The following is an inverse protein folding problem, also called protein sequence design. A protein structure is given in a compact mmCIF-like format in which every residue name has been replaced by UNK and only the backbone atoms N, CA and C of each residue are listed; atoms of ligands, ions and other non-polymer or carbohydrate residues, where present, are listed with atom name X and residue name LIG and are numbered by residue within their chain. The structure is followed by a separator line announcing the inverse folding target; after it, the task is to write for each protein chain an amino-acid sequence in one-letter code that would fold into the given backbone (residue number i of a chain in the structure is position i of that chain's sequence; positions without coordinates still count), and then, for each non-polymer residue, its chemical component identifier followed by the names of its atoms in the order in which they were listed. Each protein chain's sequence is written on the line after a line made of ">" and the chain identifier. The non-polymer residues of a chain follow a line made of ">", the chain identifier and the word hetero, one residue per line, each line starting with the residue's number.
data_IF_981824725040
#
_entry.id   IF_981824725040
#
_cell.length_a   1.000
_cell.length_b   1.000
_cell.length_c   1.000
_cell.angle_alpha   90.00
_cell.angle_beta   90.00
_cell.angle_gamma   90.00
#
_symmetry.space_group_name_H-M   'P 1'
#
loop_
_entity.id
_entity.type
_entity.pdbx_description
1 polymer ?
#
# COMPACT_ATOMS: atom_id res chain seq x y z
N UNK A 1 -3.25 3.89 16.48
CA UNK A 1 -2.10 3.70 15.42
C UNK A 1 -2.53 3.69 13.86
N UNK A 2 -1.04 4.41 13.51
CA UNK A 2 -1.28 4.66 12.11
C UNK A 2 0.09 3.67 11.11
N UNK A 3 -0.48 3.39 10.59
CA UNK A 3 0.38 2.37 9.22
C UNK A 3 0.57 2.99 8.20
N UNK A 4 1.78 3.41 7.88
CA UNK A 4 1.80 4.55 6.53
C UNK A 4 3.34 3.50 5.75
N UNK A 5 3.29 3.77 4.76
CA UNK A 5 4.14 2.87 3.54
C UNK A 5 3.78 2.59 1.94
N UNK A 6 3.99 2.31 1.20
CA UNK A 6 3.66 1.80 -0.41
C UNK A 6 2.70 0.93 -0.45
N UNK A 7 1.80 1.00 -0.85
CA UNK A 7 0.82 0.10 -1.65
C UNK A 7 1.23 -1.76 -1.55
N UNK A 8 0.49 -2.55 -1.36
CA UNK A 8 0.74 -4.19 -1.42
C UNK A 8 1.98 -4.52 -0.24
N UNK A 9 1.71 -3.51 1.00
CA UNK A 9 3.12 -4.12 2.30
C UNK A 9 2.83 -4.82 2.81
N UNK A 10 1.07 -4.97 2.77
CA UNK A 10 0.74 -5.52 4.14
C UNK A 10 -0.59 -4.91 5.18
N UNK A 11 -0.27 -3.39 4.97
CA UNK A 11 -1.07 -2.74 5.58
C UNK A 11 -2.38 -3.07 6.61
N UNK A 12 -2.97 -3.26 5.41
CA UNK A 12 -4.69 -4.02 5.57
C UNK A 12 -4.60 -5.35 6.07
N UNK A 13 -4.00 -5.81 6.08
CA UNK A 13 -3.62 -7.50 6.41
C UNK A 13 -3.49 -7.25 8.17
N UNK A 14 -2.09 -6.51 8.19
CA UNK A 14 -2.25 -6.47 9.68
C UNK A 14 -3.24 -6.00 10.50
N UNK A 15 -3.82 -5.06 10.04
CA UNK A 15 -5.29 -4.07 10.49
C UNK A 15 -6.42 -5.45 10.41
N UNK A 16 -6.39 -6.21 9.81
CA UNK A 16 -7.48 -7.15 10.05
C UNK A 16 -6.61 -8.28 10.65
N UNK A 17 -5.91 -8.98 10.96
CA UNK A 17 -5.09 -9.67 11.83
C UNK A 17 -5.40 -9.47 13.29
N UNK A 18 -5.18 -8.00 13.60
CA UNK A 18 -5.56 -7.42 15.00
C UNK A 18 -7.09 -7.23 14.86
N UNK A 19 -7.91 -6.82 14.28
CA UNK A 19 -9.05 -6.87 14.33
C UNK A 19 -9.47 -8.21 14.58
N UNK A 20 -9.64 -9.23 13.97
CA UNK A 20 -9.90 -10.38 14.54
C UNK A 20 -9.67 -10.55 15.66
N UNK A 21 -8.68 -10.59 16.75
CA UNK A 21 -8.25 -10.72 17.79
C UNK A 21 -9.00 -9.91 18.82
N UNK A 22 -9.57 -9.45 18.56
CA UNK A 22 -9.96 -8.18 19.07
C UNK A 22 -11.81 -8.52 19.74
N UNK A 23 -12.10 -8.18 20.79
CA UNK A 23 -13.71 -8.23 21.40
C UNK A 23 -14.19 -7.16 21.08
N UNK A 24 -13.47 -6.05 20.27
CA UNK A 24 -14.24 -4.75 20.11
C UNK A 24 -15.11 -5.13 19.13
N UNK A 25 -16.06 -4.59 18.72
CA UNK A 25 -17.28 -3.76 17.76
C UNK A 25 -16.29 -3.52 16.56
N UNK A 26 -16.65 -3.93 14.94
CA UNK A 26 -15.36 -3.53 14.35
C UNK A 26 -16.15 -2.81 13.19
N UNK A 27 -15.61 -1.33 12.82
CA UNK A 27 -15.83 -0.83 11.75
C UNK A 27 -14.56 -0.75 10.89
N UNK A 28 -14.77 -0.95 9.50
CA UNK A 28 -13.99 -0.95 8.49
C UNK A 28 -14.15 0.46 7.52
N UNK A 29 -13.62 1.60 7.52
CA UNK A 29 -14.41 2.65 6.36
C UNK A 29 -12.90 2.94 5.78
N UNK A 30 -13.27 3.36 4.28
CA UNK A 30 -12.32 3.92 3.28
C UNK A 30 -12.53 5.17 3.27
N UNK A 31 -11.64 6.01 3.57
CA UNK A 31 -11.75 7.27 3.15
C UNK A 31 -12.12 8.06 1.81
N UNK A 32 -12.09 7.53 1.01
CA UNK A 32 -12.04 7.65 -0.46
C UNK A 32 -13.52 7.32 -1.01
N UNK A 33 -14.18 6.87 -0.09
CA UNK A 33 -15.76 6.39 -0.41
C UNK A 33 -16.15 7.25 1.21
N UNK A 34 -16.07 6.88 2.22
CA UNK A 34 -16.34 6.85 2.81
C UNK A 34 -16.98 8.74 3.60
N UNK A 35 -18.33 8.85 3.94
CA UNK A 35 -18.91 10.22 4.14
C UNK A 35 -19.20 10.67 5.90
N UNK A 36 -19.81 12.03 5.52
CA UNK A 36 -20.08 12.16 7.06
C UNK A 36 -20.73 11.10 7.68
N UNK A 37 -21.57 11.06 7.10
CA UNK A 37 -22.60 9.58 7.82
C UNK A 37 -22.37 8.37 8.47
N UNK A 38 -21.38 7.63 8.02
CA UNK A 38 -20.57 6.91 8.02
C UNK A 38 -19.80 6.98 9.60
N UNK A 39 -19.17 8.10 9.65
CA UNK A 39 -18.63 8.71 11.10
C UNK A 39 -19.33 8.50 12.09
N UNK A 40 -20.90 9.62 11.75
CA UNK A 40 -22.20 9.80 12.48
C UNK A 40 -22.62 8.45 13.31
N UNK A 41 -22.72 7.30 12.21
CA UNK A 41 -22.93 5.98 12.58
C UNK A 41 -22.28 5.10 13.29
N UNK A 42 -20.71 5.55 13.07
CA UNK A 42 -20.20 4.67 13.99
C UNK A 42 -19.80 4.92 15.56
N UNK A 43 -20.20 6.65 15.66
CA UNK A 43 -20.76 7.20 16.78
C UNK A 43 -21.70 6.81 17.17
N UNK A 44 -22.48 6.63 16.82
CA UNK A 44 -23.52 6.30 17.74
C UNK A 44 -24.14 5.29 18.39
N UNK A 45 -23.23 4.33 17.40
CA UNK A 45 -23.00 2.93 17.75
C UNK A 45 -22.59 2.55 19.05
N UNK A 46 -21.25 3.48 19.76
CA UNK A 46 -20.89 3.68 20.58
C UNK A 46 -21.70 3.14 21.83
N UNK A 47 -23.44 3.55 21.65
CA UNK A 47 -24.28 3.83 22.86
C UNK A 47 -25.16 2.41 22.86
N UNK A 48 -24.98 1.41 22.05
CA UNK A 48 -25.66 0.35 22.12
C UNK A 48 -24.77 -0.44 22.85
N UNK A 49 -25.26 -1.62 23.09
CA UNK A 49 -25.13 -2.41 24.25
C UNK A 49 -23.93 -3.62 23.26
N UNK A 50 -23.83 -3.72 22.34
CA UNK A 50 -23.08 -4.68 21.51
C UNK A 50 -21.54 -3.87 21.30
N UNK A 51 -21.62 -2.45 21.76
CA UNK A 51 -20.33 -1.91 21.92
C UNK A 51 -19.38 -1.21 23.20
N UNK A 52 -20.01 -1.95 24.16
CA UNK A 52 -19.61 -2.52 25.60
C UNK A 52 -18.00 -2.10 25.75
N UNK A 53 -17.44 -2.38 24.93
CA UNK A 53 -15.94 -3.16 25.29
C UNK A 53 -14.95 -1.83 24.14
N UNK A 54 -15.92 -0.68 23.66
CA UNK A 54 -15.64 0.17 22.95
C UNK A 54 -15.72 -0.49 21.31
N UNK A 55 -15.32 0.68 20.25
CA UNK A 55 -15.17 0.72 19.11
C UNK A 55 -13.76 0.30 18.37
N UNK A 56 -13.43 -0.83 17.86
CA UNK A 56 -12.08 -0.41 16.72
C UNK A 56 -12.28 -0.24 15.38
N UNK A 57 -11.87 1.28 15.26
CA UNK A 57 -11.87 1.90 13.91
C UNK A 57 -11.21 1.69 12.85
N UNK A 58 -10.90 0.68 12.08
CA UNK A 58 -10.34 0.54 10.46
C UNK A 58 -10.44 1.70 9.98
N UNK A 59 -9.48 2.64 9.99
CA UNK A 59 -9.38 3.73 8.83
C UNK A 59 -8.95 3.65 7.38
N UNK A 60 -8.92 2.98 6.26
CA UNK A 60 -8.37 3.06 5.20
C UNK A 60 -7.94 4.45 4.63
N UNK A 61 -6.75 5.10 3.97
CA UNK A 61 -6.63 6.02 3.00
C UNK A 61 -6.69 7.49 3.73
N UNK A 62 -6.47 7.40 5.49
CA UNK A 62 -6.84 8.25 6.10
C UNK A 62 -6.43 9.96 5.48
N UNK A 63 -5.84 9.73 5.08
CA UNK A 63 -5.07 11.73 3.88
C UNK A 63 -6.23 12.00 3.48
N UNK A 64 -6.94 11.30 3.26
CA UNK A 64 -8.96 11.51 2.08
C UNK A 64 -9.51 12.38 3.15
N UNK A 65 -9.42 11.58 3.81
CA UNK A 65 -10.86 12.76 5.55
C UNK A 65 -10.01 14.06 5.51
N UNK A 66 -11.25 14.95 5.27
CA UNK A 66 -11.02 16.16 5.55
C UNK A 66 -10.53 16.75 7.26
N UNK A 67 -9.88 17.48 7.57
CA UNK A 67 -9.69 18.07 9.16
C UNK A 67 -10.15 18.08 9.87
N UNK A 68 -11.84 18.57 9.66
CA UNK A 68 -12.74 18.28 10.07
C UNK A 68 -13.43 17.02 10.54
N UNK A 69 -13.70 16.08 9.76
CA UNK A 69 -13.64 14.85 9.46
C UNK A 69 -12.58 13.65 10.88
N UNK A 70 -11.36 14.19 10.20
CA UNK A 70 -10.17 13.72 11.90
C UNK A 70 -10.77 14.25 12.83
N UNK A 71 -11.10 15.51 13.24
CA UNK A 71 -11.44 16.49 14.43
C UNK A 71 -12.30 15.87 15.24
N UNK A 72 -13.50 15.33 14.12
CA UNK A 72 -14.92 14.57 14.64
C UNK A 72 -14.23 13.48 15.72
N UNK A 73 -13.06 12.66 15.39
CA UNK A 73 -12.92 11.41 16.11
C UNK A 73 -12.23 11.43 16.66
N UNK A 74 -11.76 12.72 17.49
CA UNK A 74 -10.57 12.77 18.01
C UNK A 74 -10.99 12.86 19.62
N UNK A 75 -12.29 13.40 19.88
CA UNK A 75 -12.63 13.13 21.00
C UNK A 75 -13.11 11.67 21.67
N UNK A 76 -13.54 11.12 21.00
CA UNK A 76 -13.65 9.46 20.75
C UNK A 76 -12.75 8.60 21.18
N UNK A 77 -11.40 9.23 20.32
CA UNK A 77 -10.36 8.22 20.85
C UNK A 77 -9.31 8.75 22.05
N UNK A 78 -9.45 9.64 22.56
CA UNK A 78 -9.34 10.49 23.65
C UNK A 78 -9.77 9.87 25.15
N UNK A 79 -11.32 9.83 24.72
CA UNK A 79 -12.08 8.95 26.01
C UNK A 79 -11.48 7.40 25.78
N UNK A 80 -11.11 6.67 24.81
CA UNK A 80 -10.42 5.64 24.40
C UNK A 80 -12.03 4.53 24.25
N UNK A 81 -12.97 5.35 23.69
CA UNK A 81 -14.44 4.56 23.06
C UNK A 81 -14.10 4.05 22.09
N UNK A 82 -13.44 5.26 21.20
CA UNK A 82 -12.51 4.31 19.75
C UNK A 82 -10.84 3.96 19.55
N UNK A 83 -10.58 3.02 19.43
CA UNK A 83 -9.55 2.09 19.43
C UNK A 83 -9.04 2.74 17.58
N UNK A 84 -8.41 3.42 17.38
CA UNK A 84 -8.10 3.75 15.43
C UNK A 84 -7.25 2.57 15.53
N UNK A 85 -7.33 1.98 13.94
CA UNK A 85 -6.13 1.87 12.84
C UNK A 85 -6.46 2.37 11.60
N UNK A 86 -5.09 3.14 11.59
CA UNK A 86 -5.33 4.34 10.31
C UNK A 86 -4.05 3.95 9.26
N UNK A 87 -4.57 3.36 7.88
CA UNK A 87 -4.03 3.43 6.91
C UNK A 87 -3.67 4.54 6.25
N UNK A 88 -2.01 4.75 5.74
CA UNK A 88 -2.12 5.94 4.73
C UNK A 88 -0.81 5.11 3.28
N UNK A 89 -0.66 5.58 2.79
CA UNK A 89 0.62 5.73 0.96
C UNK A 89 1.16 7.02 1.76
N UNK A 90 0.50 8.16 1.98
CA UNK A 90 1.30 9.26 2.25
C UNK A 90 2.06 9.63 3.53
N UNK A 91 2.95 10.18 3.53
CA UNK A 91 3.59 10.70 4.93
C UNK A 91 3.07 11.50 5.78
N UNK A 92 2.23 10.67 7.07
CA UNK A 92 1.21 11.02 8.16
C UNK A 92 1.94 12.38 8.80
N UNK A 93 3.00 12.91 8.57
CA UNK A 93 2.83 14.19 9.46
C UNK A 93 2.57 15.31 8.54
N UNK A 94 2.36 15.22 7.14
CA UNK A 94 1.73 15.70 6.61
C UNK A 94 0.47 16.44 6.14
N UNK A 95 0.27 15.09 6.22
CA UNK A 95 -1.71 14.74 6.38
C UNK A 95 -2.92 14.44 7.02
N UNK A 96 -2.38 14.11 7.99
CA UNK A 96 -3.19 13.65 9.53
C UNK A 96 -2.80 14.87 10.72
N UNK A 97 -4.02 15.42 11.33
CA UNK A 97 -3.71 16.48 12.19
C UNK A 97 -2.95 16.12 13.09
N UNK A 98 -2.19 16.73 13.69
CA UNK A 98 -1.41 16.55 14.66
C UNK A 98 -1.54 15.85 15.86
N UNK A 99 -3.19 16.38 15.98
CA UNK A 99 -3.77 15.76 17.81
C UNK A 99 -3.81 14.70 17.48
N UNK A 100 -4.11 13.90 16.22
CA UNK A 100 -4.32 12.04 16.07
C UNK A 100 -2.72 11.93 16.14
N UNK A 101 -1.98 12.62 15.51
CA UNK A 101 -0.39 11.72 15.04
C UNK A 101 0.62 11.74 16.69
N UNK A 102 0.02 12.68 17.58
CA UNK A 102 0.41 12.63 18.87
C UNK A 102 -0.06 11.77 20.08
N UNK A 103 -1.29 11.09 19.81
CA UNK A 103 -1.91 10.01 20.24
C UNK A 103 -2.05 8.72 19.94
N UNK A 104 -1.53 8.90 18.38
CA UNK A 104 -0.97 7.47 17.70
C UNK A 104 0.75 6.91 17.97
N UNK A 105 1.06 5.80 17.79
CA UNK A 105 2.00 5.01 17.68
C UNK A 105 1.65 4.61 15.73
N UNK A 106 3.09 5.20 15.33
CA UNK A 106 3.23 5.24 13.88
C UNK A 106 3.87 4.10 13.60
N UNK A 107 3.66 3.23 12.66
CA UNK A 107 4.78 2.15 12.15
C UNK A 107 4.44 2.63 10.53
N UNK A 108 6.40 2.29 10.31
CA UNK A 108 6.62 2.83 9.01
C UNK A 108 6.35 1.29 8.53
N UNK A 109 6.30 1.03 7.09
CA UNK A 109 5.79 -0.07 5.74
C UNK A 109 6.84 -0.33 5.01
N UNK A 110 7.85 -0.95 5.28
CA UNK A 110 8.94 -0.66 3.73
C UNK A 110 8.65 -1.81 2.58
N UNK A 111 8.62 -1.47 1.40
CA UNK A 111 8.60 -2.78 0.05
C UNK A 111 9.10 -3.50 0.73
N UNK A 112 8.38 -4.62 0.58
CA UNK A 112 8.69 -6.28 0.65
C UNK A 112 9.63 -6.43 -0.05
N UNK A 113 10.79 -7.48 0.37
CA UNK A 113 12.04 -8.17 -0.09
C UNK A 113 11.65 -8.96 -1.14
N UNK A 114 12.48 -8.79 -2.54
CA UNK A 114 11.93 -9.75 -3.19
C UNK A 114 11.89 -11.09 -3.19
N UNK A 115 12.92 -11.84 -2.14
CA UNK A 115 12.70 -13.41 -1.53
C UNK A 115 11.18 -13.42 -1.29
N UNK A 116 10.65 -12.14 0.00
CA UNK A 116 9.09 -13.20 0.62
C UNK A 116 8.09 -12.63 -0.62
N UNK A 117 8.26 -11.75 -1.23
CA UNK A 117 7.17 -11.43 -2.41
C UNK A 117 7.52 -12.92 -3.40
N UNK A 118 8.22 -13.71 -3.92
CA UNK A 118 8.59 -15.12 -4.26
C UNK A 118 7.91 -16.05 -3.19
N UNK A 119 8.05 -16.07 -2.09
CA UNK A 119 7.07 -17.01 -1.07
C UNK A 119 6.08 -16.31 -1.39
N UNK A 120 5.17 -15.85 -1.30
CA UNK A 120 4.02 -14.93 -0.98
C UNK A 120 3.22 -15.63 -2.39
N UNK A 121 4.16 -15.08 -4.05
CA UNK A 121 3.63 -16.05 -5.14
C UNK A 121 3.66 -17.56 -4.79
N UNK A 122 4.75 -18.33 -4.44
CA UNK A 122 4.17 -19.85 -4.08
C UNK A 122 3.29 -19.94 -3.64
N UNK A 123 2.90 -19.27 -2.30
CA UNK A 123 1.87 -19.68 -1.74
C UNK A 123 0.30 -19.68 -2.09
N UNK A 124 0.13 -18.28 -3.18
CA UNK A 124 -0.68 -18.20 -3.96
C UNK A 124 -1.21 -18.97 -5.03
N UNK A 125 -0.25 -19.59 -5.44
CA UNK A 125 -0.13 -20.65 -6.71
C UNK A 125 -0.80 -21.77 -6.17
N UNK A 126 -0.20 -22.28 -4.99
CA UNK A 126 -0.48 -23.59 -4.34
C UNK A 126 -1.94 -23.37 -3.90
N UNK A 127 -2.15 -22.28 -3.41
CA UNK A 127 -3.44 -22.27 -2.89
C UNK A 127 -4.60 -22.36 -4.23
N UNK A 128 -4.22 -21.39 -5.23
CA UNK A 128 -4.87 -21.40 -6.73
C UNK A 128 -5.19 -22.82 -7.36
N UNK A 129 -4.31 -23.80 -7.63
CA UNK A 129 -4.53 -24.84 -7.60
C UNK A 129 -5.07 -26.00 -6.80
N UNK A 130 -5.10 -25.60 -5.47
CA UNK A 130 -5.70 -26.54 -4.83
C UNK A 130 -7.45 -26.01 -5.01
N UNK A 131 -7.66 -24.97 -5.06
CA UNK A 131 -9.12 -24.30 -5.32
C UNK A 131 -9.73 -24.74 -6.06
N UNK A 132 -8.61 -24.82 -7.09
CA UNK A 132 -9.55 -24.83 -8.86
C UNK A 132 -8.95 -26.49 -8.81
N UNK A 133 -8.58 -26.78 -8.26
CA UNK A 133 -8.20 -28.41 -8.53
C UNK A 133 -7.42 -28.72 -10.09
N UNK A 134 -6.07 -27.62 -10.29
CA UNK A 134 -5.58 -27.21 -11.44
C UNK A 134 -3.85 -27.84 -11.40
N UNK A 135 -3.22 -27.93 -12.30
CA UNK A 135 -1.63 -27.56 -12.07
C UNK A 135 -1.55 -26.60 -12.85
N UNK A 136 -0.07 -25.62 -12.30
CA UNK A 136 0.29 -24.28 -13.27
C UNK A 136 1.35 -25.28 -13.17
N UNK A 137 1.76 -24.90 -14.58
CA UNK A 137 3.41 -25.43 -15.28
C UNK A 137 3.92 -23.89 -15.69
N UNK A 138 5.08 -23.62 -14.88
CA UNK A 138 5.66 -21.95 -15.42
C UNK A 138 7.44 -22.51 -16.22
N UNK A 139 7.53 -21.74 -16.70
CA UNK A 139 9.32 -21.56 -17.13
C UNK A 139 10.13 -21.13 -16.35
N UNK A 140 10.99 -21.92 -15.90
CA UNK A 140 12.35 -21.03 -14.65
C UNK A 140 12.13 -19.65 -14.54
N UNK A 141 12.30 -18.82 -13.72
CA UNK A 141 12.15 -17.26 -13.49
C UNK A 141 11.23 -16.44 -13.27
N UNK A 142 10.08 -16.79 -13.79
CA UNK A 142 8.97 -16.47 -13.99
C UNK A 142 8.40 -15.63 -12.49
N UNK A 143 8.55 -16.24 -11.83
CA UNK A 143 7.94 -16.04 -10.36
C UNK A 143 8.77 -14.97 -9.50
N UNK A 144 10.56 -14.87 -10.47
CA UNK A 144 11.33 -14.37 -9.73
C UNK A 144 11.18 -12.94 -10.58
N UNK A 145 11.01 -13.23 -11.58
CA UNK A 145 10.14 -12.00 -12.35
C UNK A 145 9.18 -11.06 -12.16
N UNK A 146 8.24 -11.72 -11.91
CA UNK A 146 7.00 -10.71 -11.13
C UNK A 146 7.24 -10.22 -10.08
N UNK A 147 8.16 -11.36 -9.16
CA UNK A 147 8.54 -10.66 -8.11
C UNK A 147 9.83 -8.80 -8.20
N UNK A 148 10.58 -9.05 -8.92
CA UNK A 148 11.62 -8.27 -9.32
C UNK A 148 11.06 -7.42 -10.14
N UNK A 149 9.47 -7.19 -10.64
CA UNK A 149 9.17 -6.34 -11.45
C UNK A 149 7.93 -5.43 -10.72
N UNK A 150 7.71 -6.14 -9.53
CA UNK A 150 6.78 -5.59 -8.52
C UNK A 150 6.87 -4.22 -7.68
N UNK A 151 8.13 -4.61 -7.63
CA UNK A 151 9.32 -3.41 -6.54
C UNK A 151 8.49 -3.22 -5.17
N UNK A 152 8.78 -4.69 -4.59
CA UNK A 152 8.29 -4.88 -3.06
C UNK A 152 6.82 -4.48 -2.94
N UNK A 153 5.94 -4.72 -4.08
CA UNK A 153 4.12 -4.67 -3.96
C UNK A 153 4.13 -5.99 -3.95
N UNK A 154 3.08 -6.63 -3.07
CA UNK A 154 2.91 -8.09 -3.44
C UNK A 154 1.40 -8.25 -3.86
N UNK A 155 0.91 -6.95 -3.60
CA UNK A 155 -0.80 -6.90 -5.04
C UNK A 155 0.04 -7.04 -5.71
N UNK A 156 0.74 -6.15 -6.59
CA UNK A 156 1.09 -6.16 -8.15
C UNK A 156 1.73 -7.25 -8.53
N UNK A 157 2.34 -7.89 -7.39
CA UNK A 157 2.63 -9.37 -8.54
C UNK A 157 2.01 -10.31 -8.58
N UNK A 158 0.98 -10.45 -7.50
CA UNK A 158 -0.45 -11.45 -7.68
C UNK A 158 -1.37 -10.82 -8.70
N UNK A 159 -1.24 -9.78 -9.26
CA UNK A 159 -2.32 -9.11 -10.03
C UNK A 159 -1.60 -9.50 -11.32
N UNK A 160 -0.23 -9.59 -11.51
CA UNK A 160 1.25 -9.86 -12.89
C UNK A 160 0.26 -11.44 -12.50
N UNK A 161 0.71 -12.54 -11.71
CA UNK A 161 0.63 -13.62 -11.91
C UNK A 161 -1.22 -14.06 -12.44
N UNK A 162 -2.23 -13.26 -12.13
CA UNK A 162 -3.45 -13.53 -12.35
C UNK A 162 -3.67 -13.38 -13.94
N UNK A 163 -3.49 -12.40 -14.07
CA UNK A 163 -3.28 -11.71 -15.90
C UNK A 163 -3.03 -12.57 -16.39
N UNK A 164 -1.28 -13.08 -15.92
CA UNK A 164 -0.65 -14.06 -17.16
C UNK A 164 -1.73 -15.48 -17.08
N UNK A 165 -2.61 -16.08 -16.00
CA UNK A 165 -3.31 -16.74 -15.60
C UNK A 165 -4.47 -16.92 -16.79
N UNK A 166 -4.58 -15.61 -16.91
CA UNK A 166 -6.05 -15.40 -18.08
C UNK A 166 -6.20 -15.47 -19.40
N UNK A 167 -4.29 -15.11 -19.40
CA UNK A 167 -3.92 -15.45 -21.09
C UNK A 167 -3.34 -16.91 -21.54
N UNK A 168 -3.23 -17.65 -20.35
CA UNK A 168 -2.13 -18.98 -20.93
C UNK A 168 -2.91 -19.40 -21.23
N UNK A 169 -2.38 -21.04 -21.76
CA UNK A 169 -3.17 -22.27 -22.71
C UNK A 169 -3.59 -22.79 -21.54
N UNK A 170 -4.67 -23.46 -21.41
CA UNK A 170 -5.51 -24.17 -20.43
C UNK A 170 -5.89 -25.53 -21.38
N UNK A 171 -5.03 -27.08 -20.83
CA UNK A 171 -5.42 -27.91 -21.30
C UNK A 171 -5.27 -28.56 -20.98
N UNK A 172 -5.75 -30.23 -20.42
CA UNK A 172 -6.00 -31.02 -19.46
C UNK A 172 -5.61 -30.63 -17.95
N UNK A 173 -6.63 -29.86 -17.06
CA UNK A 173 -6.41 -29.20 -16.17
C UNK A 173 -5.15 -28.53 -15.18
N UNK A 174 -3.99 -28.27 -16.85
CA UNK A 174 -2.84 -27.42 -16.61
C UNK A 174 -3.25 -26.03 -17.52
N UNK A 175 -2.85 -24.86 -16.60
CA UNK A 175 -1.88 -23.56 -17.34
C UNK A 175 -1.05 -24.18 -17.22
N UNK A 176 -0.33 -23.33 -18.79
CA UNK A 176 1.02 -23.26 -19.00
C UNK A 176 1.96 -21.81 -19.26
N UNK A 177 2.59 -21.26 -18.21
CA UNK A 177 3.24 -19.64 -18.20
C UNK A 177 4.14 -19.83 -19.17
N UNK A 178 4.50 -19.02 -20.11
CA UNK A 178 5.74 -18.55 -20.53
C UNK A 178 6.57 -17.37 -20.00
N UNK A 179 7.81 -17.41 -19.92
CA UNK A 179 8.63 -16.19 -19.18
C UNK A 179 8.52 -15.05 -20.58
N UNK A 180 8.16 -15.19 -21.91
CA UNK A 180 8.14 -14.53 -22.79
C UNK A 180 7.06 -13.72 -22.77
N UNK A 181 5.67 -14.33 -22.03
CA UNK A 181 4.57 -13.96 -22.00
C UNK A 181 4.64 -12.83 -20.65
N UNK A 182 5.14 -13.84 -19.95
CA UNK A 182 5.39 -12.52 -18.47
C UNK A 182 6.19 -11.18 -19.10
N UNK A 183 7.27 -11.07 -19.73
CA UNK A 183 7.99 -9.84 -20.02
C UNK A 183 7.07 -9.39 -20.79
N UNK A 184 5.94 -9.29 -21.84
CA UNK A 184 5.00 -8.65 -22.81
C UNK A 184 4.22 -8.67 -21.71
N UNK A 185 2.95 -8.81 -21.18
CA UNK A 185 2.14 -8.62 -20.49
C UNK A 185 2.23 -7.55 -18.81
N UNK A 186 3.61 -7.74 -18.61
CA UNK A 186 3.91 -7.30 -16.65
C UNK A 186 4.93 -6.54 -17.12
N UNK A 187 4.53 -5.60 -17.85
CA UNK A 187 5.88 -4.00 -17.49
C UNK A 187 6.26 -4.20 -16.37
N UNK A 188 7.32 -3.54 -16.38
CA UNK A 188 7.95 -3.34 -15.10
C UNK A 188 7.22 -1.63 -15.42
N UNK A 189 6.80 -1.21 -15.00
CA UNK A 189 6.93 0.48 -14.27
C UNK A 189 8.15 0.89 -13.40
N UNK A 190 9.41 1.83 -14.20
CA UNK A 190 10.16 2.47 -12.92
C UNK A 190 9.22 2.67 -11.95
N UNK A 191 9.62 1.82 -10.91
CA UNK A 191 8.81 2.84 -9.37
C UNK A 191 9.38 4.43 -9.39
N UNK A 192 8.21 5.09 -9.81
CA UNK A 192 8.62 6.40 -9.29
C UNK A 192 7.21 7.22 -8.72
N UNK A 193 7.23 7.52 -7.93
CA UNK A 193 5.85 7.76 -7.03
C UNK A 193 6.40 9.43 -6.77
N UNK A 194 5.49 9.85 -7.98
CA UNK A 194 5.56 11.37 -8.32
C UNK A 194 5.02 12.26 -7.25
N UNK A 195 4.22 11.53 -6.61
CA UNK A 195 3.73 12.19 -5.27
C UNK A 195 4.23 11.96 -3.75
N UNK A 196 4.78 10.72 -3.69
CA UNK A 196 5.27 10.50 -2.71
C UNK A 196 6.64 11.05 -2.14
N UNK A 197 7.27 10.59 -0.86
CA UNK A 197 8.59 10.93 -0.13
C UNK A 197 9.73 11.09 -1.52
N UNK A 198 9.64 9.81 -1.77
CA UNK A 198 10.87 9.62 -3.00
C UNK A 198 10.78 10.70 -4.33
N UNK A 199 9.88 11.03 -4.22
CA UNK A 199 10.20 12.54 -5.24
C UNK A 199 10.81 13.44 -4.44
N UNK A 200 10.37 14.07 -3.41
CA UNK A 200 10.57 15.14 -2.85
C UNK A 200 11.90 15.01 -2.30
N UNK A 201 12.43 14.10 -2.51
CA UNK A 201 13.83 13.51 -1.88
C UNK A 201 14.50 13.65 -2.75
N UNK A 202 14.31 12.71 -3.87
CA UNK A 202 15.22 13.17 -5.23
C UNK A 202 15.46 14.68 -5.96
N UNK A 203 14.39 15.50 -5.98
CA UNK A 203 14.04 16.91 -6.13
C UNK A 203 14.83 17.53 -4.99
N UNK A 204 14.98 17.33 -3.90
CA UNK A 204 15.61 17.76 -2.79
C UNK A 204 17.30 17.72 -2.64
N UNK A 205 17.45 16.34 -3.24
CA UNK A 205 19.01 16.04 -3.64
C UNK A 205 19.79 16.39 -4.97
N UNK A 206 18.62 16.66 -5.98
CA UNK A 206 18.78 17.34 -7.11
C UNK A 206 19.23 18.81 -7.03
N UNK A 207 18.71 19.32 -6.08
CA UNK A 207 18.86 21.12 -6.27
C UNK A 207 20.10 21.21 -4.99
N UNK A 208 20.40 20.27 -4.06
CA UNK A 208 21.48 20.53 -2.91
C UNK A 208 22.84 20.10 -3.94
N UNK A 209 22.59 19.23 -4.69
CA UNK A 209 23.96 18.96 -5.26
C UNK A 209 24.53 20.29 -6.34
N UNK A 210 23.30 20.79 -7.20
CA UNK A 210 23.08 22.34 -7.80
C UNK A 210 24.06 23.29 -6.58
N UNK A 211 23.84 23.62 -5.72
CA UNK A 211 23.62 24.18 -4.51
C UNK A 211 25.05 23.98 -3.89
N UNK A 212 25.53 23.13 -4.11
CA UNK A 212 26.62 22.14 -3.84
C UNK A 212 27.80 22.65 -4.67
N UNK A 213 27.71 22.84 -5.91
CA UNK A 213 28.46 22.65 -7.19
C UNK A 213 28.87 21.85 -7.37
N UNK A 214 28.27 20.16 -6.99
CA UNK A 214 28.63 18.71 -7.78
C UNK A 214 28.03 18.53 -8.55
N UNK A 215 28.50 18.70 -9.90
CA UNK A 215 28.23 18.52 -11.09
C UNK A 215 27.83 16.78 -11.30
N UNK A 216 28.32 15.64 -10.57
CA UNK A 216 28.27 14.46 -10.76
C UNK A 216 26.80 13.74 -10.24
N UNK A 217 27.03 14.26 -8.75
CA UNK A 217 25.71 14.30 -8.30
C UNK A 217 24.36 14.70 -9.06
N UNK A 218 24.42 16.34 -9.40
CA UNK A 218 23.54 16.83 -10.12
C UNK A 218 23.03 15.77 -11.55
N UNK A 219 24.06 15.10 -12.14
CA UNK A 219 23.10 14.75 -13.37
C UNK A 219 22.68 13.51 -12.99
N UNK A 220 23.66 12.82 -12.06
CA UNK A 220 23.12 11.45 -11.64
C UNK A 220 21.41 11.86 -11.11
N UNK A 221 20.78 12.56 -10.11
CA UNK A 221 19.78 12.63 -9.61
C UNK A 221 19.01 13.01 -10.98
N UNK A 222 19.40 14.22 -11.71
CA UNK A 222 18.42 14.81 -12.91
C UNK A 222 18.39 13.37 -13.72
N UNK A 223 19.51 12.44 -14.35
CA UNK A 223 18.99 11.11 -14.44
C UNK A 223 17.92 10.49 -14.17
N UNK A 224 17.82 9.92 -12.90
CA UNK A 224 17.16 9.07 -12.16
C UNK A 224 15.54 10.33 -12.52
N UNK A 225 15.22 11.42 -12.34
CA UNK A 225 14.05 12.30 -12.30
C UNK A 225 13.52 12.47 -14.19
N UNK A 226 14.41 12.15 -14.75
CA UNK A 226 14.12 12.07 -16.46
C UNK A 226 13.73 10.57 -16.78
N UNK A 227 14.08 9.56 -15.98
CA UNK A 227 13.77 8.09 -16.47
C UNK A 227 12.42 7.56 -15.79
N UNK A 228 12.46 8.32 -14.72
CA UNK A 228 10.82 8.53 -14.29
C UNK A 228 9.79 9.63 -14.51
N UNK A 229 9.93 10.27 -15.77
CA UNK A 229 9.09 10.34 -16.84
C UNK A 229 8.75 11.67 -16.22
N UNK A 230 9.45 12.57 -15.37
CA UNK A 230 9.20 13.72 -14.56
C UNK A 230 10.53 14.79 -15.22
N UNK A 231 9.91 15.41 -16.11
CA UNK A 231 10.87 17.08 -17.17
C UNK A 231 9.80 17.93 -16.55
N UNK A 232 8.71 17.93 -15.75
CA UNK A 232 8.54 19.78 -15.23
C UNK A 232 9.06 20.17 -13.59
N UNK A 233 9.05 19.12 -12.99
CA UNK A 233 9.50 19.49 -11.73
C UNK A 233 11.20 19.99 -11.59
N UNK A 234 11.98 19.69 -12.59
CA UNK A 234 14.05 19.99 -12.62
C UNK A 234 13.48 21.23 -13.25
N UNK A 235 12.46 21.34 -14.13
CA UNK A 235 12.97 22.62 -15.12
C UNK A 235 11.64 23.70 -14.01
N UNK A 236 10.75 23.90 -13.10
CA UNK A 236 10.35 24.46 -12.44
C UNK A 236 10.98 24.93 -11.30
N UNK A 237 12.34 24.81 -11.00
CA UNK A 237 13.24 24.66 -9.37
C UNK A 237 14.63 25.49 -9.92
#
# INVERSE_FOLDING_TARGET
>A
MILYGPSGTGKTTVANIIASKTQKKIYFLNATTASKKDIDEVINDLNHIDSQNGILLYLDEIQYFTKKQQQTLLEFIEKGDITLIASTTENPYFYIYNAIISRCIIFEFQPVDKHDVVIALNRAIEKYCLLNNCKIDFEDGIVEYLAGTSGGDVRKALNGLEVLLSVSDFYKNTYTLSLQSAKELVISPIHYDKDGDDHYDLLSAFQKSIRGSDPDAAIFYLAKLLVSKDLVSPCRR
#
